data_IF_307308251579
#
_entry.id   IF_307308251579
#
_cell.length_a   1.000
_cell.length_b   1.000
_cell.length_c   1.000
_cell.angle_alpha   90.00
_cell.angle_beta   90.00
_cell.angle_gamma   90.00
#
_symmetry.space_group_name_H-M   'P 1'
#
loop_
_entity.id
_entity.type
_entity.pdbx_description
1 polymer ?
#
# COMPACT_ATOMS: atom_id res chain seq x y z
N UNK A 1 11.64 6.77 -53.09
CA UNK A 1 12.61 6.87 -52.41
C UNK A 1 13.19 5.95 -51.46
N UNK A 2 14.16 4.82 -51.63
CA UNK A 2 14.82 3.60 -51.11
C UNK A 2 15.42 4.22 -49.30
N UNK A 3 14.66 3.27 -49.11
CA UNK A 3 15.98 2.65 -48.09
C UNK A 3 15.30 1.40 -47.43
N UNK A 4 15.60 0.11 -48.22
CA UNK A 4 15.41 -0.96 -47.80
C UNK A 4 16.21 -1.37 -46.59
N UNK A 5 16.10 -1.95 -45.43
CA UNK A 5 17.13 -3.33 -45.10
C UNK A 5 16.16 -4.47 -45.07
N UNK A 6 16.77 -5.70 -45.43
CA UNK A 6 16.13 -6.56 -45.72
C UNK A 6 15.64 -7.39 -44.35
N UNK A 7 14.72 -8.37 -44.69
CA UNK A 7 14.56 -9.50 -44.16
C UNK A 7 15.54 -10.33 -44.04
N UNK A 8 16.05 -11.54 -43.05
CA UNK A 8 15.00 -12.91 -43.46
C UNK A 8 14.28 -13.66 -42.85
N UNK A 9 13.49 -13.52 -42.90
CA UNK A 9 12.23 -15.18 -43.49
C UNK A 9 12.90 -15.67 -44.04
N UNK A 10 12.95 -16.98 -44.72
CA UNK A 10 12.13 -17.69 -43.74
C UNK A 10 12.61 -18.91 -43.50
N UNK A 11 11.69 -19.77 -42.51
CA UNK A 11 11.70 -21.43 -42.58
C UNK A 11 10.31 -21.68 -41.98
N UNK A 12 9.78 -22.11 -42.76
CA UNK A 12 8.19 -23.07 -42.55
C UNK A 12 8.57 -24.53 -42.31
N UNK A 13 8.37 -24.89 -41.51
CA UNK A 13 8.65 -26.34 -40.85
C UNK A 13 6.89 -26.55 -40.28
N UNK A 14 6.06 -26.91 -40.72
CA UNK A 14 5.20 -27.44 -39.95
C UNK A 14 5.86 -28.99 -40.18
N UNK A 15 6.67 -29.37 -38.88
CA UNK A 15 7.75 -30.48 -37.95
C UNK A 15 7.40 -30.99 -36.86
N UNK A 16 6.26 -31.45 -36.37
CA UNK A 16 6.19 -31.91 -35.32
C UNK A 16 7.51 -32.89 -34.71
N UNK A 17 8.11 -32.31 -34.11
CA UNK A 17 9.00 -33.03 -33.57
C UNK A 17 9.76 -32.16 -32.10
N UNK A 18 9.11 -31.49 -31.57
CA UNK A 18 9.49 -31.17 -30.09
C UNK A 18 9.63 -32.00 -29.31
N UNK A 19 10.82 -32.93 -29.41
CA UNK A 19 11.85 -33.65 -28.60
C UNK A 19 13.00 -33.93 -28.66
N UNK A 20 13.95 -32.73 -28.34
CA UNK A 20 15.24 -33.20 -27.75
C UNK A 20 15.59 -32.52 -27.27
N UNK A 21 16.14 -32.61 -26.18
CA UNK A 21 16.17 -31.79 -24.74
C UNK A 21 17.64 -30.73 -25.36
N UNK A 22 17.25 -29.78 -24.91
CA UNK A 22 18.04 -28.88 -24.52
C UNK A 22 18.51 -28.70 -23.34
N UNK A 23 20.26 -29.58 -23.21
CA UNK A 23 21.15 -28.97 -21.92
C UNK A 23 21.34 -27.89 -22.21
N UNK A 24 21.44 -27.45 -20.71
CA UNK A 24 22.29 -26.39 -19.94
C UNK A 24 23.54 -25.74 -20.58
N UNK A 25 23.76 -25.92 -22.04
CA UNK A 25 24.65 -24.91 -22.15
C UNK A 25 24.36 -24.62 -23.70
N UNK A 26 23.71 -23.35 -24.09
CA UNK A 26 23.84 -22.53 -25.42
C UNK A 26 24.28 -21.37 -25.14
N UNK A 27 25.18 -20.49 -25.95
CA UNK A 27 25.39 -19.60 -25.76
C UNK A 27 25.62 -18.34 -25.84
N UNK A 28 24.05 -18.34 -26.16
CA UNK A 28 23.18 -17.54 -26.88
C UNK A 28 22.29 -17.04 -25.64
N UNK A 29 22.34 -16.21 -24.42
CA UNK A 29 21.71 -15.45 -23.79
C UNK A 29 20.70 -14.63 -24.31
N UNK A 30 19.46 -15.48 -24.99
CA UNK A 30 17.90 -14.91 -25.12
C UNK A 30 17.38 -14.30 -24.75
N UNK A 31 17.66 -12.55 -24.10
CA UNK A 31 16.74 -11.73 -23.62
C UNK A 31 15.44 -12.02 -23.88
N UNK A 32 14.36 -12.91 -23.04
CA UNK A 32 13.15 -12.88 -23.49
C UNK A 32 12.14 -11.90 -22.55
N UNK A 33 11.16 -10.73 -23.00
CA UNK A 33 10.34 -10.40 -22.00
C UNK A 33 10.03 -11.00 -21.14
N UNK A 34 9.71 -12.60 -21.19
CA UNK A 34 9.45 -13.23 -19.67
C UNK A 34 10.38 -12.96 -18.55
N UNK A 35 11.50 -13.48 -19.28
CA UNK A 35 12.96 -12.94 -18.30
C UNK A 35 12.85 -12.07 -17.48
N UNK A 36 12.83 -10.94 -18.21
CA UNK A 36 12.84 -9.62 -18.16
C UNK A 36 11.38 -9.05 -16.56
N UNK A 37 10.33 -9.63 -16.93
CA UNK A 37 9.17 -9.45 -16.06
C UNK A 37 9.48 -10.23 -15.03
N UNK A 38 9.74 -11.38 -15.13
CA UNK A 38 10.05 -12.59 -13.81
C UNK A 38 10.79 -12.02 -12.87
N UNK A 39 12.30 -11.15 -13.81
CA UNK A 39 13.33 -10.80 -12.99
C UNK A 39 12.79 -9.48 -12.16
N UNK A 40 12.29 -8.53 -13.16
CA UNK A 40 11.63 -7.22 -12.43
C UNK A 40 10.63 -8.01 -10.97
N UNK A 41 9.84 -9.45 -11.46
CA UNK A 41 9.56 -9.79 -10.64
C UNK A 41 9.99 -10.08 -8.74
N UNK A 42 11.32 -10.95 -9.52
CA UNK A 42 11.93 -11.09 -7.85
C UNK A 42 12.32 -9.71 -7.32
N UNK A 43 12.91 -9.33 -7.75
CA UNK A 43 13.58 -7.96 -7.52
C UNK A 43 12.20 -7.35 -7.05
N UNK A 44 11.33 -7.09 -6.96
CA UNK A 44 10.03 -6.27 -6.38
C UNK A 44 9.56 -7.11 -5.30
N UNK A 45 9.78 -8.44 -5.09
CA UNK A 45 9.33 -9.33 -4.52
C UNK A 45 10.01 -9.17 -2.89
N UNK A 46 12.12 -9.19 -3.33
CA UNK A 46 12.89 -9.35 -2.53
C UNK A 46 13.20 -8.10 -1.89
N UNK A 47 13.02 -6.72 -2.51
CA UNK A 47 12.34 -5.40 -1.80
C UNK A 47 11.53 -5.43 -1.15
N UNK A 48 10.55 -5.71 -1.13
CA UNK A 48 9.15 -6.03 -0.41
C UNK A 48 9.56 -6.79 1.04
N UNK A 49 9.72 -7.36 0.65
CA UNK A 49 10.32 -8.66 2.02
C UNK A 49 10.91 -7.61 2.61
N UNK A 50 12.34 -7.33 2.35
CA UNK A 50 13.45 -7.11 2.73
C UNK A 50 12.40 -5.58 3.75
N UNK A 51 11.75 -5.06 3.25
CA UNK A 51 11.49 -3.56 3.70
C UNK A 51 10.26 -3.85 4.77
N UNK A 52 9.39 -4.82 4.66
CA UNK A 52 8.65 -5.49 5.31
C UNK A 52 8.90 -5.80 6.74
N UNK A 53 10.25 -6.74 6.74
CA UNK A 53 10.92 -6.96 7.51
C UNK A 53 11.70 -5.73 8.58
N UNK A 54 12.28 -4.80 7.90
CA UNK A 54 12.63 -3.68 8.39
C UNK A 54 11.77 -2.65 9.14
N UNK A 55 10.79 -2.44 8.67
CA UNK A 55 9.08 -2.60 9.48
C UNK A 55 9.16 -2.91 10.42
N UNK A 56 9.00 -4.33 10.68
CA UNK A 56 8.95 -5.18 11.45
C UNK A 56 9.43 -5.01 12.80
N UNK A 57 10.79 -4.59 12.44
CA UNK A 57 11.62 -4.28 13.38
C UNK A 57 11.63 -2.55 14.25
N UNK A 58 11.39 -1.80 13.30
CA UNK A 58 11.33 -0.38 13.65
C UNK A 58 10.11 0.28 13.93
N UNK A 59 8.93 0.17 13.37
CA UNK A 59 7.85 0.44 13.46
C UNK A 59 6.64 -0.75 14.15
N UNK A 60 5.59 0.22 14.51
CA UNK A 60 4.68 -0.34 15.59
C UNK A 60 3.06 -0.34 14.75
N UNK A 61 2.09 -1.19 14.66
CA UNK A 61 2.48 -2.07 15.04
C UNK A 61 3.19 -3.53 14.23
N UNK A 62 3.77 -3.68 14.94
CA UNK A 62 4.86 -5.29 14.40
C UNK A 62 4.18 -6.28 13.69
N UNK A 63 3.26 -7.02 14.43
CA UNK A 63 2.64 -7.90 13.59
C UNK A 63 1.65 -8.16 12.44
N UNK A 64 1.47 -6.45 11.53
CA UNK A 64 1.57 -6.17 10.55
C UNK A 64 2.14 -6.73 9.56
N UNK A 65 3.06 -5.94 10.02
CA UNK A 65 4.51 -5.97 9.20
C UNK A 65 5.03 -7.37 8.78
N UNK A 66 5.19 -8.19 10.38
CA UNK A 66 5.49 -9.37 9.90
C UNK A 66 3.94 -10.50 9.41
N UNK A 67 3.22 -10.37 9.09
CA UNK A 67 2.06 -10.91 8.02
C UNK A 67 2.21 -10.59 7.21
N UNK A 68 2.40 -9.11 6.86
CA UNK A 68 2.56 -8.60 5.23
C UNK A 68 4.25 -9.15 4.48
N UNK A 69 5.90 -9.78 5.31
CA UNK A 69 6.33 -10.44 4.75
C UNK A 69 6.11 -11.45 4.37
N UNK A 70 5.32 -12.42 5.54
CA UNK A 70 4.47 -13.73 5.07
C UNK A 70 3.56 -13.63 3.59
N UNK A 71 3.24 -12.55 3.53
CA UNK A 71 2.26 -12.20 1.92
C UNK A 71 2.99 -12.72 1.17
N UNK A 72 4.10 -11.21 1.02
CA UNK A 72 4.86 -11.48 0.10
C UNK A 72 5.76 -12.90 -0.07
N UNK A 73 6.10 -13.03 0.44
CA UNK A 73 6.87 -14.49 0.58
C UNK A 73 6.30 -15.81 0.25
N UNK A 74 4.44 -15.70 0.53
CA UNK A 74 3.85 -16.57 -0.11
C UNK A 74 3.61 -17.01 -1.95
N UNK A 75 3.12 -15.04 -2.31
CA UNK A 75 3.28 -14.87 -3.56
C UNK A 75 4.74 -15.23 -4.05
N UNK A 76 5.64 -14.52 -3.70
CA UNK A 76 6.95 -15.21 -3.91
C UNK A 76 7.27 -16.80 -4.31
N UNK A 77 6.62 -17.78 -3.63
CA UNK A 77 6.72 -18.82 -3.57
C UNK A 77 5.82 -19.11 -4.71
N UNK A 78 4.56 -18.94 -4.79
CA UNK A 78 3.89 -18.78 -5.77
C UNK A 78 4.27 -18.62 -7.34
N UNK A 79 4.48 -17.67 -7.29
CA UNK A 79 5.73 -17.44 -8.95
C UNK A 79 6.77 -18.38 -9.23
N UNK A 80 7.40 -18.66 -8.00
CA UNK A 80 8.47 -19.77 -8.37
C UNK A 80 7.89 -21.28 -8.63
N UNK A 81 6.83 -21.59 -7.97
CA UNK A 81 6.13 -22.94 -7.98
C UNK A 81 5.88 -23.07 -9.66
N UNK A 82 4.51 -21.84 -10.06
CA UNK A 82 3.98 -21.00 -11.03
C UNK A 82 5.55 -21.96 -12.13
N UNK A 83 6.91 -21.57 -12.06
CA UNK A 83 7.86 -21.25 -12.82
C UNK A 83 8.42 -23.04 -12.98
N UNK A 84 8.86 -23.49 -11.66
CA UNK A 84 9.21 -24.60 -11.82
C UNK A 84 7.98 -25.90 -12.79
N UNK A 85 6.59 -25.60 -12.59
CA UNK A 85 5.71 -26.22 -13.00
C UNK A 85 5.63 -25.99 -14.90
N UNK A 86 6.22 -24.83 -14.97
CA UNK A 86 6.18 -24.63 -16.25
C UNK A 86 7.35 -25.43 -17.52
N UNK A 87 8.49 -26.05 -16.39
CA UNK A 87 9.11 -26.59 -17.49
C UNK A 87 8.62 -28.17 -16.83
N UNK A 88 8.92 -29.09 -18.17
CA UNK A 88 8.09 -30.38 -18.38
C UNK A 88 8.93 -31.42 -17.87
N UNK A 89 8.48 -31.39 -16.18
CA UNK A 89 9.00 -32.13 -15.43
C UNK A 89 8.78 -33.61 -15.37
N UNK A 90 9.40 -34.63 -15.98
CA UNK A 90 8.82 -35.80 -15.99
C UNK A 90 8.27 -36.62 -14.62
N UNK A 91 8.46 -35.33 -13.11
CA UNK A 91 8.08 -35.96 -12.03
C UNK A 91 7.21 -35.16 -11.99
N UNK A 92 5.99 -34.91 -12.95
CA UNK A 92 5.00 -34.26 -12.86
C UNK A 92 3.44 -35.24 -13.33
N UNK A 93 4.12 -36.42 -13.45
CA UNK A 93 3.28 -37.58 -14.16
C UNK A 93 3.32 -38.45 -12.98
N UNK A 94 3.82 -38.49 -11.77
CA UNK A 94 3.66 -38.84 -10.88
C UNK A 94 1.96 -38.22 -10.09
N UNK A 95 1.22 -38.85 -9.80
CA UNK A 95 -0.04 -38.17 -9.50
C UNK A 95 -0.20 -37.53 -8.23
N UNK A 96 0.90 -38.61 -7.15
CA UNK A 96 0.91 -37.53 -5.77
C UNK A 96 1.72 -36.49 -5.86
N UNK A 97 2.71 -36.22 -6.54
CA UNK A 97 3.99 -35.24 -6.41
C UNK A 97 2.63 -34.23 -7.41
N UNK A 98 2.22 -34.37 -8.54
CA UNK A 98 1.03 -33.49 -9.09
C UNK A 98 0.62 -32.67 -8.18
N UNK A 99 -0.17 -33.72 -7.43
CA UNK A 99 -1.57 -33.22 -6.20
C UNK A 99 -0.27 -32.52 -4.57
N UNK A 100 0.95 -32.73 -4.68
CA UNK A 100 1.03 -31.85 -3.38
C UNK A 100 1.68 -30.31 -3.95
N UNK A 101 2.40 -30.77 -5.20
CA UNK A 101 2.54 -29.48 -5.91
C UNK A 101 1.62 -28.58 -6.18
N UNK A 102 -0.02 -29.01 -6.50
CA UNK A 102 -0.91 -28.18 -6.99
C UNK A 102 -1.09 -27.54 -5.27
N UNK A 103 -1.39 -28.51 -4.28
CA UNK A 103 -1.69 -28.09 -2.90
C UNK A 103 -1.06 -26.79 -2.55
N UNK A 104 0.48 -27.52 -2.62
CA UNK A 104 1.33 -25.88 -1.78
C UNK A 104 1.42 -24.31 -2.90
N UNK A 105 1.13 -24.85 -4.22
CA UNK A 105 0.96 -23.72 -5.50
C UNK A 105 -0.53 -22.68 -4.97
N UNK A 106 -1.67 -23.83 -4.30
CA UNK A 106 -2.98 -22.84 -4.08
C UNK A 106 -2.74 -22.48 -2.67
N UNK A 107 -1.99 -23.36 -1.81
CA UNK A 107 -1.97 -22.69 -0.26
C UNK A 107 -1.35 -21.13 -0.18
N UNK A 108 -0.19 -21.59 -0.89
CA UNK A 108 0.70 -20.17 -1.27
C UNK A 108 -0.29 -19.05 -1.96
N UNK A 109 -1.44 -18.98 -2.90
CA UNK A 109 -2.19 -18.15 -3.26
C UNK A 109 -3.00 -17.75 -2.79
N UNK A 110 -3.94 -18.95 -1.96
CA UNK A 110 -4.50 -19.00 -0.84
C UNK A 110 -3.87 -17.65 0.40
N UNK A 111 -3.06 -17.82 0.56
CA UNK A 111 -2.54 -17.26 1.85
C UNK A 111 -2.24 -15.98 1.71
N UNK A 112 -1.50 -15.73 0.04
CA UNK A 112 -1.49 -14.78 -0.35
C UNK A 112 -2.56 -13.50 -0.39
N UNK A 113 -3.42 -13.96 -1.05
CA UNK A 113 -4.63 -13.49 -1.19
C UNK A 113 -5.60 -12.66 0.23
N UNK A 114 -6.02 -14.16 0.88
CA UNK A 114 -6.85 -13.79 2.07
C UNK A 114 -5.59 -13.45 2.90
N UNK A 115 -4.66 -13.17 3.36
CA UNK A 115 -4.13 -12.59 3.85
C UNK A 115 -3.68 -11.46 3.40
N UNK A 116 -3.80 -10.52 2.33
CA UNK A 116 -3.17 -9.41 1.80
C UNK A 116 -4.91 -8.77 2.13
N UNK A 117 -6.57 -9.49 1.96
CA UNK A 117 -7.25 -9.16 2.09
C UNK A 117 -7.48 -8.55 3.68
N UNK A 118 -7.51 -9.47 4.63
CA UNK A 118 -7.11 -9.51 6.44
C UNK A 118 -6.56 -7.97 6.18
N UNK A 119 -5.63 -8.06 5.86
CA UNK A 119 -4.62 -6.73 6.20
C UNK A 119 -5.10 -5.23 5.65
N UNK A 120 -5.44 -5.67 4.44
CA UNK A 120 -6.24 -4.42 3.71
C UNK A 120 -7.76 -3.58 4.66
N UNK A 121 -8.76 -5.12 5.33
CA UNK A 121 -9.76 -4.86 6.15
C UNK A 121 -9.42 -4.80 7.55
N UNK A 122 -8.61 -4.76 8.17
CA UNK A 122 -7.61 -4.28 9.49
C UNK A 122 -7.23 -3.42 9.11
N UNK A 123 -6.74 -2.89 8.54
CA UNK A 123 -6.38 -1.13 7.85
C UNK A 123 -7.36 -0.57 8.01
N UNK A 124 -8.63 -0.96 7.40
CA UNK A 124 -10.04 0.10 7.10
C UNK A 124 -10.30 0.35 8.47
N UNK A 125 -10.90 -1.44 9.13
CA UNK A 125 -11.26 -0.76 10.52
C UNK A 125 -10.71 0.05 11.54
N UNK A 126 -9.28 -0.25 11.46
CA UNK A 126 -8.62 0.44 12.23
C UNK A 126 -8.88 2.13 12.24
N UNK A 127 -9.37 2.63 11.08
CA UNK A 127 -9.44 4.06 10.85
C UNK A 127 -10.64 4.33 11.06
N UNK A 128 -11.76 3.26 10.33
CA UNK A 128 -12.95 4.00 10.18
C UNK A 128 -13.81 3.60 11.09
N UNK A 129 -13.15 2.46 12.40
CA UNK A 129 -14.33 1.96 13.10
C UNK A 129 -15.45 2.96 13.56
N UNK A 130 -15.10 4.08 14.38
CA UNK A 130 -15.48 5.18 15.35
C UNK A 130 -15.96 6.04 14.25
N UNK A 131 -15.76 6.42 13.25
CA UNK A 131 -16.41 7.28 12.35
C UNK A 131 -17.04 6.67 11.14
N UNK A 132 -17.34 5.60 10.69
CA UNK A 132 -18.07 5.10 9.65
C UNK A 132 -18.35 3.72 10.02
N UNK A 133 -19.09 3.19 11.13
CA UNK A 133 -19.62 1.83 11.15
C UNK A 133 -20.05 0.85 9.92
N UNK A 134 -21.26 2.02 9.63
CA UNK A 134 -21.55 0.82 8.11
C UNK A 134 -20.73 0.27 7.30
N UNK A 135 -20.08 1.08 6.85
CA UNK A 135 -18.75 1.03 5.86
C UNK A 135 -17.71 0.09 6.25
N UNK A 136 -17.77 -0.04 7.26
CA UNK A 136 -16.92 -1.59 8.06
C UNK A 136 -17.61 -2.12 8.01
N UNK A 137 -19.05 -2.58 7.83
CA UNK A 137 -19.86 -3.39 8.08
C UNK A 137 -19.16 -4.34 6.82
N UNK A 138 -19.71 -3.55 5.47
CA UNK A 138 -19.84 -3.17 4.30
C UNK A 138 -19.03 -4.35 3.75
N UNK A 139 -17.31 -3.71 4.21
CA UNK A 139 -16.12 -3.64 3.82
C UNK A 139 -15.69 -5.08 4.48
N UNK A 140 -16.18 -5.48 5.52
CA UNK A 140 -16.55 -6.93 6.47
C UNK A 140 -17.21 -8.15 5.63
N UNK A 141 -18.27 -7.65 4.97
CA UNK A 141 -18.56 -8.17 4.14
C UNK A 141 -17.76 -8.75 2.64
N UNK A 142 -17.58 -7.99 2.54
CA UNK A 142 -16.77 -8.27 1.36
C UNK A 142 -14.97 -8.83 1.34
N UNK A 143 -14.41 -8.60 2.16
CA UNK A 143 -13.71 -9.51 3.06
C UNK A 143 -14.33 -11.15 3.23
N UNK A 144 -15.26 -11.55 3.75
CA UNK A 144 -15.88 -12.71 3.90
C UNK A 144 -15.79 -13.13 2.11
N UNK A 145 -16.52 -12.63 1.37
CA UNK A 145 -17.02 -13.10 -0.19
C UNK A 145 -15.28 -13.26 -0.54
N UNK A 146 -14.63 -12.60 -0.43
CA UNK A 146 -13.01 -12.97 -0.90
C UNK A 146 -12.50 -14.06 -0.49
N UNK A 147 -12.84 -14.00 0.84
CA UNK A 147 -12.09 -15.29 1.38
C UNK A 147 -12.74 -16.53 1.10
N UNK A 148 -14.24 -16.46 1.13
CA UNK A 148 -14.54 -18.11 0.87
C UNK A 148 -14.53 -18.05 -0.67
N UNK A 149 -14.20 -17.17 -1.62
CA UNK A 149 -14.38 -17.30 -2.99
C UNK A 149 -12.61 -18.02 -3.17
N UNK A 150 -11.84 -17.63 -2.56
CA UNK A 150 -10.43 -17.64 -2.72
C UNK A 150 -10.73 -19.42 -2.07
N UNK A 151 -10.62 -19.57 -1.02
CA UNK A 151 -11.29 -20.82 -0.58
C UNK A 151 -12.08 -21.72 -1.64
N UNK A 152 -13.16 -21.47 -2.48
CA UNK A 152 -13.63 -22.36 -2.87
C UNK A 152 -12.93 -22.61 -4.19
N UNK A 153 -12.22 -21.32 -5.05
CA UNK A 153 -11.15 -21.83 -5.89
C UNK A 153 -10.07 -22.73 -5.62
N UNK A 154 -9.19 -22.80 -3.99
CA UNK A 154 -7.90 -23.76 -4.11
C UNK A 154 -8.74 -25.03 -3.71
N UNK A 155 -10.08 -24.79 -3.15
CA UNK A 155 -10.54 -26.40 -3.07
C UNK A 155 -10.80 -26.92 -4.34
N UNK A 156 -11.21 -26.04 -5.37
CA UNK A 156 -11.79 -27.00 -6.57
C UNK A 156 -10.80 -27.42 -7.35
N UNK A 157 -9.26 -26.77 -7.03
CA UNK A 157 -8.40 -27.29 -7.89
C UNK A 157 -8.16 -28.30 -7.19
N UNK A 158 -7.59 -28.55 -5.97
CA UNK A 158 -7.41 -29.83 -5.22
C UNK A 158 -7.85 -30.85 -5.22
N UNK A 159 -9.33 -31.06 -5.70
CA UNK A 159 -10.57 -31.73 -6.09
C UNK A 159 -10.55 -32.25 -7.56
N UNK A 160 -9.96 -31.25 -8.05
CA UNK A 160 -10.00 -31.65 -9.76
C UNK A 160 -8.96 -32.32 -10.51
N UNK A 161 -7.69 -33.00 -9.19
CA UNK A 161 -7.19 -34.20 -9.57
C UNK A 161 -7.75 -35.24 -9.19
N UNK A 162 -8.48 -35.39 -8.47
CA UNK A 162 -9.28 -36.77 -8.17
C UNK A 162 -10.40 -36.87 -8.51
N UNK A 163 -10.92 -36.30 -9.50
CA UNK A 163 -12.19 -36.37 -10.31
C UNK A 163 -12.35 -36.72 -12.00
N UNK A 164 -13.04 -37.56 -12.23
CA UNK A 164 -12.95 -37.91 -13.48
C UNK A 164 -13.15 -37.11 -14.63
N UNK A 165 -12.61 -37.59 -15.83
CA UNK A 165 -12.04 -36.44 -16.99
C UNK A 165 -12.92 -35.77 -17.45
N UNK A 166 -14.46 -36.74 -17.44
CA UNK A 166 -15.53 -35.81 -18.29
C UNK A 166 -15.76 -35.01 -17.32
N UNK A 167 -15.30 -34.66 -15.99
CA UNK A 167 -16.12 -33.74 -15.14
C UNK A 167 -16.22 -32.48 -15.38
N UNK A 168 -17.58 -31.42 -15.44
CA UNK A 168 -17.26 -29.93 -16.06
C UNK A 168 -16.26 -29.15 -15.44
N UNK A 169 -15.34 -29.64 -14.15
CA UNK A 169 -14.59 -28.68 -13.40
C UNK A 169 -13.51 -28.90 -14.08
N UNK A 170 -12.83 -29.90 -15.17
CA UNK A 170 -11.82 -29.96 -15.67
C UNK A 170 -11.52 -29.46 -16.96
N UNK A 171 -12.72 -28.80 -17.46
CA UNK A 171 -13.28 -28.17 -18.72
C UNK A 171 -12.03 -26.73 -18.42
N UNK A 172 -10.98 -26.77 -19.45
CA UNK A 172 -10.49 -25.24 -19.47
C UNK A 172 -10.90 -24.21 -19.36
N UNK A 173 -12.50 -24.06 -20.13
CA UNK A 173 -12.83 -22.52 -19.99
C UNK A 173 -13.30 -22.74 -18.61
N UNK A 174 -13.73 -23.34 -18.00
CA UNK A 174 -14.46 -23.14 -17.07
C UNK A 174 -13.60 -22.97 -15.87
N UNK A 175 -12.71 -23.72 -15.61
CA UNK A 175 -11.60 -23.46 -14.69
C UNK A 175 -10.51 -21.87 -14.97
N UNK A 176 -10.39 -21.38 -16.32
CA UNK A 176 -10.28 -20.09 -16.28
C UNK A 176 -10.84 -19.04 -15.78
N UNK A 177 -12.31 -19.55 -16.32
CA UNK A 177 -13.28 -18.45 -16.02
C UNK A 177 -13.53 -18.42 -14.43
N UNK A 178 -13.41 -19.45 -13.39
CA UNK A 178 -13.73 -19.70 -11.87
C UNK A 178 -12.17 -18.45 -11.55
N UNK A 179 -10.96 -18.75 -12.10
CA UNK A 179 -9.89 -18.37 -11.45
C UNK A 179 -9.83 -16.81 -12.25
N UNK A 180 -10.19 -16.43 -13.23
CA UNK A 180 -10.72 -14.78 -13.46
C UNK A 180 -11.62 -14.49 -12.55
N UNK A 181 -12.26 -15.05 -12.49
CA UNK A 181 -13.78 -14.22 -11.36
C UNK A 181 -13.42 -13.78 -10.52
N UNK A 182 -12.23 -14.94 -9.37
CA UNK A 182 -11.61 -14.43 -8.20
C UNK A 182 -10.52 -13.26 -8.25
N UNK A 183 -9.65 -13.23 -9.42
CA UNK A 183 -9.31 -12.43 -9.70
C UNK A 183 -9.65 -10.76 -9.99
N UNK A 184 -10.63 -10.71 -10.73
CA UNK A 184 -11.55 -9.71 -10.37
C UNK A 184 -12.19 -9.43 -9.55
N UNK A 185 -13.06 -10.47 -8.41
CA UNK A 185 -13.66 -9.80 -7.55
C UNK A 185 -12.51 -9.03 -6.31
N UNK A 186 -11.15 -9.64 -6.38
CA UNK A 186 -10.10 -8.71 -5.48
C UNK A 186 -9.77 -7.47 -6.16
N UNK A 187 -9.43 -7.31 -7.58
CA UNK A 187 -9.48 -5.99 -8.04
C UNK A 187 -10.51 -4.99 -7.44
N UNK A 188 -11.78 -5.35 -7.55
CA UNK A 188 -13.00 -4.67 -7.47
C UNK A 188 -12.43 -4.54 -6.64
N UNK A 189 -12.99 -5.32 -5.09
CA UNK A 189 -13.04 -4.88 -3.82
C UNK A 189 -11.37 -4.09 -3.40
N UNK A 190 -10.05 -4.19 -3.96
CA UNK A 190 -9.04 -3.60 -3.52
C UNK A 190 -9.57 -2.10 -3.83
N UNK A 191 -10.21 -1.78 -5.14
CA UNK A 191 -10.77 -0.88 -6.02
C UNK A 191 -11.61 0.06 -4.77
N UNK A 192 -12.76 -0.48 -4.49
CA UNK A 192 -13.44 -0.43 -3.67
C UNK A 192 -13.28 0.43 -1.94
N UNK A 193 -12.17 -0.72 -1.84
CA UNK A 193 -11.20 -0.04 -0.43
C UNK A 193 -10.64 1.32 -0.42
N UNK A 194 -10.07 1.41 -1.67
CA UNK A 194 -9.04 2.00 -1.84
C UNK A 194 -10.11 3.49 -1.94
N UNK A 195 -10.71 3.55 -2.51
CA UNK A 195 -12.08 5.03 -3.07
C UNK A 195 -12.49 5.36 -1.34
N UNK A 196 -12.82 4.07 -0.66
CA UNK A 196 -13.70 4.23 0.74
C UNK A 196 -12.41 5.09 1.92
N UNK A 197 -11.47 4.62 1.64
CA UNK A 197 -10.05 5.13 2.32
C UNK A 197 -10.06 6.59 1.76
N UNK A 198 -10.00 7.02 0.36
CA UNK A 198 -9.67 8.50 -0.34
C UNK A 198 -11.17 9.16 0.36
N UNK A 199 -12.18 8.71 0.30
CA UNK A 199 -13.34 8.90 0.85
C UNK A 199 -13.36 9.77 2.37
N UNK A 200 -13.14 8.42 3.17
CA UNK A 200 -12.35 8.96 4.33
C UNK A 200 -11.27 9.66 4.82
N UNK A 201 -10.09 10.21 3.82
CA UNK A 201 -9.10 11.00 4.05
C UNK A 201 -10.14 12.54 3.96
N UNK A 202 -10.41 12.68 2.79
CA UNK A 202 -11.51 13.99 2.57
C UNK A 202 -12.09 14.74 3.32
N UNK A 203 -13.24 13.66 4.10
CA UNK A 203 -13.66 13.99 5.22
C UNK A 203 -12.68 14.56 6.35
N UNK A 204 -11.49 14.14 6.61
CA UNK A 204 -10.75 14.60 7.58
C UNK A 204 -10.38 15.82 7.36
N UNK A 205 -9.91 16.45 6.12
CA UNK A 205 -9.55 17.89 6.00
C UNK A 205 -10.59 18.54 4.51
N UNK A 206 -11.57 19.06 5.45
CA UNK A 206 -12.08 20.23 4.25
C UNK A 206 -10.55 20.68 3.55
N UNK A 207 -10.74 20.74 2.08
CA UNK A 207 -9.28 21.10 1.20
C UNK A 207 -9.50 22.66 1.62
N UNK A 208 -8.18 22.65 1.74
CA UNK A 208 -7.74 24.36 2.14
C UNK A 208 -8.73 25.10 0.78
N UNK A 209 -9.17 25.84 1.00
CA UNK A 209 -10.23 26.93 0.07
C UNK A 209 -9.30 27.02 -1.03
N UNK A 210 -9.89 26.78 -2.23
CA UNK A 210 -8.62 26.77 -3.26
C UNK A 210 -8.26 28.05 -3.47
N UNK A 211 -6.21 27.33 -3.36
CA UNK A 211 -5.12 28.21 -3.42
C UNK A 211 -5.46 29.23 -4.64
N UNK A 212 -6.39 30.36 -4.83
CA UNK A 212 -6.12 31.33 -5.81
C UNK A 212 -4.63 31.94 -5.51
N UNK A 213 -3.59 31.60 -4.52
CA UNK A 213 -2.54 32.23 -4.52
C UNK A 213 -1.79 32.02 -5.39
N UNK A 214 -1.64 31.06 -6.70
CA UNK A 214 -0.76 31.11 -7.58
C UNK A 214 -1.22 32.23 -8.50
N UNK A 215 -2.12 32.64 -8.18
CA UNK A 215 -2.55 33.80 -9.41
C UNK A 215 -2.36 35.15 -8.81
N UNK A 216 -2.52 35.19 -7.51
CA UNK A 216 -2.35 36.09 -6.82
C UNK A 216 -0.59 36.86 -7.11
N UNK A 217 0.43 36.10 -6.91
CA UNK A 217 1.73 36.42 -7.34
C UNK A 217 1.81 36.89 -8.51
N UNK A 218 0.41 37.04 -9.38
CA UNK A 218 1.16 37.28 -10.70
C UNK A 218 0.55 38.62 -10.89
N UNK A 219 0.12 39.52 -9.88
CA UNK A 219 -0.37 40.99 -9.70
C UNK A 219 0.81 41.39 -9.95
N UNK A 220 1.07 42.34 -10.69
CA UNK A 220 2.25 43.52 -10.47
C UNK A 220 1.50 44.80 -9.03
N UNK A 221 2.31 44.32 -8.08
CA UNK A 221 1.92 45.74 -7.11
C UNK A 221 2.10 46.94 -7.51
N UNK A 222 1.74 47.99 -7.61
CA UNK A 222 1.63 49.17 -8.26
C UNK A 222 2.70 49.76 -7.09
N UNK A 223 3.74 50.09 -7.41
CA UNK A 223 4.79 51.30 -7.02
C UNK A 223 4.79 52.37 -6.54
N UNK A 224 4.45 52.52 -5.15
CA UNK A 224 3.98 53.68 -4.27
C UNK A 224 5.07 54.47 -5.10
N UNK A 225 5.09 56.17 -5.29
CA UNK A 225 5.59 56.91 -5.53
C UNK A 225 6.09 57.53 -4.54
N UNK A 226 6.87 57.56 -4.33
CA UNK A 226 7.65 59.16 -2.62
C UNK A 226 7.18 60.39 -3.52
N UNK A 227 6.69 60.91 -2.92
CA UNK A 227 6.89 62.44 -2.43
C UNK A 227 7.46 62.63 -1.01
N UNK A 228 8.99 63.68 -1.72
CA UNK A 228 9.67 64.24 -0.37
C UNK A 228 9.28 65.69 -0.41
N UNK A 229 9.04 66.30 0.89
CA UNK A 229 9.08 67.83 0.90
C UNK A 229 8.17 68.39 1.92
N UNK A 230 9.03 68.75 3.46
CA UNK A 230 8.92 69.77 3.80
C UNK A 230 7.82 69.68 5.17
N UNK A 231 7.91 69.89 6.86
CA UNK A 231 7.48 70.67 7.87
C UNK A 231 6.36 70.41 7.96
N UNK A 232 6.09 69.99 9.40
CA UNK A 232 5.76 70.91 10.73
C UNK A 232 5.65 69.54 12.11
N UNK A 233 6.05 70.33 12.83
CA UNK A 233 6.03 70.84 14.39
C UNK A 233 5.26 69.29 15.18
N UNK A 234 6.33 68.90 16.10
CA UNK A 234 5.77 67.99 17.33
C UNK A 234 4.52 68.02 18.05
N UNK A 235 3.50 67.13 18.68
CA UNK A 235 4.57 67.01 19.96
C UNK A 235 4.85 65.34 20.69
N UNK A 236 5.65 64.64 20.92
CA UNK A 236 5.78 64.02 22.12
C UNK A 236 4.75 63.15 22.77
N UNK A 237 4.55 62.01 22.48
CA UNK A 237 3.92 61.13 23.64
C UNK A 237 4.81 59.93 23.56
N UNK A 238 5.85 59.77 24.71
CA UNK A 238 6.11 58.69 25.51
C UNK A 238 5.08 57.86 25.91
N UNK A 239 5.00 56.65 25.18
CA UNK A 239 4.32 55.20 25.75
C UNK A 239 4.92 54.07 25.80
N UNK A 240 5.31 52.97 26.19
CA UNK A 240 6.17 51.73 26.47
C UNK A 240 6.47 50.61 26.18
N UNK A 241 7.65 50.40 25.19
CA UNK A 241 8.21 49.06 25.23
C UNK A 241 7.22 47.71 25.62
N UNK A 242 6.00 47.24 25.43
CA UNK A 242 5.38 46.05 25.57
C UNK A 242 6.13 44.69 24.35
N UNK A 243 7.10 44.72 24.47
CA UNK A 243 7.69 43.54 23.33
C UNK A 243 7.93 42.41 24.41
N UNK A 244 6.86 41.54 24.59
CA UNK A 244 6.91 40.53 25.29
C UNK A 244 5.45 39.61 25.32
N UNK A 245 5.01 38.77 23.82
CA UNK A 245 3.92 38.26 24.03
C UNK A 245 3.73 37.63 22.50
N UNK A 246 4.44 38.38 21.56
CA UNK A 246 4.58 37.78 20.19
C UNK A 246 5.34 36.56 19.84
N UNK A 247 5.92 36.21 20.40
CA UNK A 247 7.00 34.69 20.31
C UNK A 247 6.62 33.64 20.40
N UNK A 248 5.26 33.17 21.36
CA UNK A 248 4.66 32.69 21.27
C UNK A 248 3.51 31.78 20.42
N UNK A 249 3.10 32.85 19.74
CA UNK A 249 1.82 32.64 19.34
C UNK A 249 2.34 32.41 17.85
N UNK A 250 3.26 33.07 17.70
CA UNK A 250 3.83 32.87 15.89
C UNK A 250 4.73 31.65 16.31
N UNK A 251 5.00 31.36 17.02
CA UNK A 251 5.79 29.71 16.64
C UNK A 251 4.78 28.36 16.94
N UNK A 252 4.23 28.79 17.84
CA UNK A 252 2.81 27.71 17.64
C UNK A 252 2.17 27.94 16.21
N UNK A 253 1.41 28.71 15.69
CA UNK A 253 0.77 29.39 14.52
C UNK A 253 2.00 28.55 13.24
N UNK A 254 3.47 28.78 13.19
CA UNK A 254 4.18 28.61 12.45
C UNK A 254 4.32 27.05 12.30
N UNK A 255 4.17 26.39 14.15
CA UNK A 255 4.60 24.74 14.35
C UNK A 255 3.36 23.76 13.52
N UNK A 256 1.87 24.49 14.06
CA UNK A 256 0.28 24.00 13.41
C UNK A 256 0.71 24.41 11.88
N UNK A 257 1.11 25.03 11.08
CA UNK A 257 1.07 25.42 9.36
C UNK A 257 2.09 24.14 9.28
N UNK A 258 3.31 24.17 9.50
CA UNK A 258 4.69 23.22 9.02
C UNK A 258 3.46 21.26 9.22
N UNK A 259 2.61 21.60 10.67
CA UNK A 259 2.23 20.06 10.65
C UNK A 259 1.31 19.51 9.77
N UNK A 260 0.15 20.39 9.72
CA UNK A 260 -0.75 20.92 8.36
C UNK A 260 -0.23 20.51 7.20
N UNK A 261 0.83 21.00 6.66
CA UNK A 261 1.42 20.71 5.19
C UNK A 261 2.06 19.79 5.09
N UNK A 262 2.76 19.28 6.29
CA UNK A 262 3.58 18.12 6.49
C UNK A 262 2.58 16.68 6.49
N UNK A 263 0.92 16.79 7.07
CA UNK A 263 0.33 16.04 7.06
C UNK A 263 -0.40 16.07 5.46
N UNK A 264 -1.03 17.22 4.99
CA UNK A 264 -1.35 17.21 3.28
C UNK A 264 -0.42 16.51 2.63
N UNK A 265 0.54 16.47 2.62
CA UNK A 265 1.48 16.12 1.70
C UNK A 265 1.62 14.59 2.10
N UNK A 266 1.81 14.32 3.06
CA UNK A 266 1.48 12.62 3.49
C UNK A 266 0.21 12.43 2.78
N UNK A 267 -0.88 12.47 3.17
CA UNK A 267 -2.22 12.58 2.84
C UNK A 267 -2.36 12.46 0.74
N UNK A 268 -1.73 13.23 0.21
CA UNK A 268 -1.69 13.08 -0.99
C UNK A 268 -0.82 11.93 -1.62
N UNK A 269 0.29 11.59 -1.13
CA UNK A 269 1.44 10.68 -1.33
C UNK A 269 0.28 9.55 -0.94
N UNK A 270 -0.19 9.38 -0.28
CA UNK A 270 -1.40 7.95 0.19
C UNK A 270 -2.55 8.15 -0.65
N UNK A 271 -2.98 8.69 -1.26
CA UNK A 271 -3.75 8.76 -2.36
C UNK A 271 -3.64 8.48 -3.52
N UNK A 272 -2.34 9.13 -3.78
CA UNK A 272 -1.19 8.87 -5.13
C UNK A 272 -1.05 6.96 -5.02
N UNK A 273 -0.40 6.49 -4.01
CA UNK A 273 -0.89 5.61 -3.82
C UNK A 273 -1.45 4.48 -4.02
N UNK A 274 -2.49 4.76 -3.30
CA UNK A 274 -3.63 4.01 -3.47
C UNK A 274 -4.32 3.90 -4.99
N UNK A 275 -4.15 4.94 -5.74
CA UNK A 275 -4.79 5.08 -6.73
C UNK A 275 -3.84 4.25 -7.85
N UNK A 276 -2.43 4.58 -7.77
CA UNK A 276 -1.39 3.56 -8.65
C UNK A 276 -1.25 2.16 -8.12
N UNK A 277 -1.62 2.03 -6.80
CA UNK A 277 -2.05 0.49 -6.70
C UNK A 277 -3.44 -0.12 -7.32
N UNK A 278 -4.47 0.40 -7.05
CA UNK A 278 -5.52 0.25 -7.79
C UNK A 278 -5.51 0.21 -9.50
N UNK A 279 -4.83 1.17 -9.92
CA UNK A 279 -4.39 1.13 -11.66
C UNK A 279 -3.59 0.18 -12.11
N UNK A 280 -2.55 -0.50 -11.33
CA UNK A 280 -2.15 -1.60 -11.77
C UNK A 280 -2.53 -2.88 -11.43
N UNK A 281 -3.68 -3.47 -10.29
CA UNK A 281 -3.98 -4.40 -10.52
C UNK A 281 -5.04 -4.59 -11.09
N UNK A 282 -5.91 -3.59 -11.48
CA UNK A 282 -7.11 -3.90 -12.71
C UNK A 282 -6.74 -3.42 -13.77
N UNK A 283 -5.20 -2.83 -14.35
CA UNK A 283 -5.04 -2.82 -15.82
C UNK A 283 -4.10 -4.67 -16.19
N UNK A 284 -4.01 -5.28 -15.29
CA UNK A 284 -2.97 -6.40 -15.28
C UNK A 284 -4.21 -7.71 -15.27
N UNK A 285 -5.29 -7.30 -14.48
CA UNK A 285 -6.71 -8.30 -14.35
C UNK A 285 -6.83 -7.96 -15.77
N UNK A 286 -7.36 -6.85 -16.45
CA UNK A 286 -7.94 -6.59 -17.86
C UNK A 286 -7.03 -7.58 -18.80
N UNK A 287 -6.00 -6.99 -18.78
CA UNK A 287 -4.83 -7.47 -19.85
C UNK A 287 -5.10 -9.42 -19.82
N UNK A 288 -5.26 -9.84 -18.64
CA UNK A 288 -5.53 -11.56 -18.15
C UNK A 288 -7.27 -11.99 -18.84
N UNK A 289 -7.63 -10.93 -18.74
CA UNK A 289 -8.97 -11.29 -18.93
C UNK A 289 -9.11 -11.30 -20.53
N UNK A 290 -8.66 -10.44 -21.09
CA UNK A 290 -8.51 -9.87 -22.97
C UNK A 290 -7.82 -10.60 -23.41
N UNK A 291 -6.86 -10.87 -23.28
CA UNK A 291 -5.77 -11.98 -23.80
C UNK A 291 -4.75 -12.54 -22.99
N UNK A 292 -4.60 -13.90 -22.70
CA UNK A 292 -3.82 -14.76 -22.13
C UNK A 292 -2.66 -15.29 -22.70
N UNK A 293 -2.18 -14.75 -24.13
CA UNK A 293 -0.94 -15.18 -24.41
C UNK A 293 -0.21 -13.60 -24.23
N UNK A 294 -0.36 -11.82 -23.91
CA UNK A 294 0.43 -11.44 -23.14
C UNK A 294 0.96 -11.27 -22.11
N UNK A 295 0.45 -12.62 -21.26
CA UNK A 295 0.92 -12.77 -19.53
C UNK A 295 0.58 -14.22 -19.39
N UNK A 296 1.08 -15.61 -20.67
CA UNK A 296 0.73 -16.94 -20.33
C UNK A 296 1.30 -17.26 -18.87
N UNK A 297 2.11 -17.27 -18.19
CA UNK A 297 2.79 -17.42 -17.08
C UNK A 297 2.33 -16.57 -15.96
N UNK A 298 1.49 -15.77 -15.87
CA UNK A 298 1.34 -14.83 -14.73
C UNK A 298 1.97 -13.84 -14.13
N UNK A 299 2.67 -13.56 -14.56
CA UNK A 299 4.40 -13.25 -14.59
C UNK A 299 3.88 -11.32 -13.90
N UNK A 300 3.05 -10.88 -14.91
CA UNK A 300 2.41 -9.22 -14.58
C UNK A 300 1.66 -9.11 -13.46
N UNK A 301 0.87 -10.89 -13.11
CA UNK A 301 -0.31 -10.55 -12.34
C UNK A 301 0.65 -10.66 -10.60
N UNK A 302 2.01 -11.37 -10.80
CA UNK A 302 2.93 -11.15 -9.66
C UNK A 302 3.43 -10.52 -9.35
N UNK A 303 3.67 -9.70 -10.23
CA UNK A 303 4.39 -8.13 -10.13
C UNK A 303 3.44 -7.27 -9.84
N UNK A 304 1.90 -7.68 -9.80
CA UNK A 304 1.20 -6.48 -9.26
C UNK A 304 0.93 -6.66 -8.17
N UNK A 305 1.24 -7.90 -7.35
CA UNK A 305 0.54 -8.42 -6.45
C UNK A 305 2.07 -7.81 -5.38
N UNK A 306 3.27 -7.57 -5.88
CA UNK A 306 4.15 -7.47 -5.62
C UNK A 306 4.66 -5.99 -4.92
N UNK A 307 4.35 -5.22 -6.04
CA UNK A 307 4.09 -3.98 -6.13
C UNK A 307 2.79 -3.41 -5.10
N UNK A 308 1.68 -4.21 -5.02
CA UNK A 308 1.16 -3.76 -4.17
C UNK A 308 1.28 -4.36 -2.22
N UNK A 309 1.73 -5.07 -2.44
CA UNK A 309 2.46 -5.26 -1.09
C UNK A 309 3.55 -4.29 -0.53
N UNK A 310 4.33 -3.82 -1.40
CA UNK A 310 5.04 -2.42 -1.10
C UNK A 310 4.47 -1.23 -1.10
N UNK A 311 3.58 -0.63 -1.40
CA UNK A 311 2.51 0.31 -1.34
C UNK A 311 1.60 0.45 -0.24
N UNK A 312 1.76 -0.99 0.30
CA UNK A 312 1.03 -1.27 1.71
C UNK A 312 1.90 -0.68 2.85
N UNK A 313 2.84 -0.95 2.41
CA UNK A 313 4.21 -0.98 3.68
C UNK A 313 4.41 0.19 3.66
N UNK A 314 4.28 0.96 2.34
CA UNK A 314 4.87 2.40 2.29
C UNK A 314 3.44 3.49 3.08
N UNK A 315 2.22 3.05 2.66
CA UNK A 315 0.63 3.76 3.56
C UNK A 315 0.84 3.36 4.96
N UNK A 316 1.06 2.18 5.06
CA UNK A 316 0.65 1.84 6.47
C UNK A 316 2.03 2.96 7.31
N UNK A 317 3.31 2.72 6.97
CA UNK A 317 4.05 3.38 7.62
C UNK A 317 3.81 4.97 7.85
N UNK A 318 3.20 5.76 6.82
CA UNK A 318 2.98 7.31 6.99
C UNK A 318 1.86 7.39 7.56
N UNK A 319 0.90 6.54 7.67
CA UNK A 319 -0.27 6.48 8.49
C UNK A 319 0.20 6.29 9.98
N UNK A 320 0.91 5.12 10.19
CA UNK A 320 1.82 5.06 11.72
C UNK A 320 2.08 6.33 12.06
N UNK A 321 2.93 7.31 11.30
CA UNK A 321 3.42 8.06 11.59
C UNK A 321 2.76 9.23 11.63
N UNK A 322 1.69 9.48 11.23
CA UNK A 322 0.63 10.71 11.19
C UNK A 322 0.09 10.28 12.46
N UNK A 323 -0.34 9.10 12.92
CA UNK A 323 -1.17 8.92 14.00
C UNK A 323 -0.56 8.97 15.87
N UNK A 324 0.71 9.05 15.48
CA UNK A 324 1.75 9.21 16.54
C UNK A 324 2.19 10.64 16.69
N UNK A 325 2.36 11.53 15.62
CA UNK A 325 2.66 13.01 15.20
C UNK A 325 1.36 13.34 16.21
N UNK A 326 -0.31 12.73 15.88
CA UNK A 326 -1.19 13.08 16.75
C UNK A 326 -1.32 13.40 18.18
N UNK A 327 -0.97 11.80 18.42
CA UNK A 327 -1.27 11.51 19.34
C UNK A 327 0.03 12.51 20.59
N UNK A 328 1.04 12.96 20.13
CA UNK A 328 1.80 13.87 21.04
C UNK A 328 1.68 15.13 21.36
N UNK A 329 0.45 15.70 20.25
CA UNK A 329 -0.66 16.96 20.57
C UNK A 329 -1.04 16.93 21.76
N UNK A 330 -1.59 16.43 23.03
CA UNK A 330 -2.32 16.09 24.09
C UNK A 330 -1.28 16.88 25.17
N UNK A 331 -1.01 17.91 25.41
CA UNK A 331 -0.51 18.46 26.86
C UNK A 331 1.13 19.48 27.01
N UNK A 332 1.40 19.74 26.09
CA UNK A 332 2.67 20.58 25.82
C UNK A 332 2.09 22.25 26.89
N UNK A 333 0.79 22.04 26.98
CA UNK A 333 0.11 23.16 28.04
C UNK A 333 0.08 22.42 29.76
N UNK A 334 0.26 21.01 29.95
CA UNK A 334 0.03 20.99 30.73
C UNK A 334 0.73 20.58 32.17
N UNK A 335 2.06 20.72 32.18
CA UNK A 335 3.44 20.35 32.65
C UNK A 335 4.15 22.13 33.34
N UNK A 336 3.60 22.86 33.02
CA UNK A 336 4.67 24.03 33.36
C UNK A 336 4.12 25.18 34.15
N UNK A 337 2.71 24.64 34.89
CA UNK A 337 2.18 25.55 35.73
C UNK A 337 2.20 24.98 37.14
N UNK A 338 2.98 24.48 37.92
CA UNK A 338 2.35 24.02 39.12
C UNK A 338 3.92 23.27 39.85
N UNK A 339 5.05 23.75 40.32
CA UNK A 339 5.61 23.90 41.61
C UNK A 339 6.86 24.90 41.56
N UNK A 340 6.13 26.61 42.27
CA UNK A 340 6.36 27.47 42.15
C UNK A 340 5.82 28.66 43.26
N UNK A 341 4.99 28.60 44.30
CA UNK A 341 4.77 28.84 45.40
C UNK A 341 4.92 28.01 46.22
N UNK A 342 5.41 29.17 47.54
CA UNK A 342 5.24 29.04 48.94
C UNK A 342 5.88 27.68 49.71
N UNK A 343 7.08 27.68 50.16
CA UNK A 343 8.01 27.32 51.28
C UNK A 343 7.68 28.32 51.95
N UNK A 344 6.90 28.28 53.04
CA UNK A 344 7.35 28.76 54.69
C UNK A 344 5.78 28.35 55.42
N UNK A 345 6.00 27.57 56.34
CA UNK A 345 5.65 27.80 57.77
C UNK A 345 5.89 26.42 59.26
N UNK A 346 7.37 26.44 59.62
CA UNK A 346 7.19 25.34 60.88
C UNK A 346 8.06 26.58 61.55
N UNK A 347 8.49 26.14 62.98
CA UNK A 347 7.08 25.10 63.95
C UNK A 347 6.85 25.53 64.89
N UNK A 348 5.99 24.90 65.87
CA UNK A 348 5.58 24.67 67.41
C UNK A 348 4.50 24.15 67.89
N UNK A 349 4.83 22.63 68.34
CA UNK A 349 5.05 22.17 69.76
C UNK A 349 3.44 22.43 70.67
N UNK A 350 2.95 21.19 70.94
CA UNK A 350 2.20 21.07 71.65
C UNK A 350 1.48 19.59 72.29
N UNK A 351 1.85 18.64 73.20
CA UNK A 351 2.03 17.18 73.27
C UNK A 351 0.67 17.28 74.17
N UNK A 352 -0.12 15.67 74.52
CA UNK A 352 -0.53 15.01 74.84
C UNK A 352 -1.64 14.35 74.26
N UNK A 353 -1.97 12.97 75.04
CA UNK A 353 -3.24 12.52 75.25
C UNK A 353 -4.13 11.66 74.87
N UNK A 354 -4.12 10.49 74.65
CA UNK A 354 -4.80 9.01 75.22
C UNK A 354 -6.18 9.74 74.88
N UNK A 355 -7.02 8.67 74.02
CA UNK A 355 -8.21 7.76 74.41
C UNK A 355 -9.45 7.61 73.63
N UNK A 356 -9.28 6.55 73.64
CA UNK A 356 -10.36 5.66 72.94
C UNK A 356 -10.71 4.35 72.09
#
# INVERSE_FOLDING_TARGET
>A
MTLQMLAPKPLRANDSVLSTGRLLSEPHFVWTSASFVFGLGVFVYVITIKFALFLWVTHTPRWVFLVLAGVAISQFGNMLIMTLCSIDNYALKIRMLRFLITLGDWLLEWFGFCGFAVLNWYRFRAMCKDSRPWLVHFISFLLFVQVVAWTGVAVTRCVAQWVPADSVILIPKVRFAMVSAVYELDAIANCIMSLAFIYHLRSLHPSPAPANSFLASWRPKPRSRSPSGASDVAPVVSRPNSRTSSVKSATEETGEVILYASMSQMLMRSQVLLFVECAFTLAVTVIQVVDLTIDPLWFLMSCSQAIRCLVYCAFQRDLTDVLKSRARKPGAAAKVGGKGAARRASPTRGARASMG
#
